data_IF_252967208407
#
_entry.id   IF_252967208407
#
_cell.length_a   1.000
_cell.length_b   1.000
_cell.length_c   1.000
_cell.angle_alpha   90.00
_cell.angle_beta   90.00
_cell.angle_gamma   90.00
#
_symmetry.space_group_name_H-M   'P 1'
#
loop_
_entity.id
_entity.type
_entity.pdbx_description
1 polymer ?
#
# COMPACT_ATOMS: atom_id res chain seq x y z
N UNK A 1 -31.54 -3.80 8.69
CA UNK A 1 -31.01 -3.98 7.48
C UNK A 1 -30.13 -3.37 6.98
N UNK A 2 -28.68 -4.33 6.90
CA UNK A 2 -27.60 -3.85 6.18
C UNK A 2 -27.56 -3.56 4.86
N UNK A 3 -27.90 -2.64 3.90
CA UNK A 3 -28.19 -2.23 2.54
C UNK A 3 -26.82 -3.30 2.05
N UNK A 4 -27.38 -4.03 1.17
CA UNK A 4 -26.12 -5.59 0.44
C UNK A 4 -25.66 -5.07 -0.15
N UNK A 5 -24.22 -4.79 0.17
CA UNK A 5 -23.36 -4.34 -0.79
C UNK A 5 -24.01 -4.80 -2.65
N UNK A 6 -24.08 -4.12 -3.69
CA UNK A 6 -24.70 -4.56 -4.97
C UNK A 6 -23.66 -4.72 -5.90
N UNK A 7 -22.54 -3.96 -5.99
CA UNK A 7 -21.23 -4.15 -6.74
C UNK A 7 -19.90 -4.27 -5.97
N UNK A 8 -19.39 -5.37 -5.96
CA UNK A 8 -17.90 -5.50 -5.66
C UNK A 8 -16.99 -5.99 -6.72
N UNK A 9 -15.75 -4.88 -7.01
CA UNK A 9 -14.61 -5.21 -7.47
C UNK A 9 -13.94 -6.19 -6.48
N UNK A 10 -13.08 -7.00 -7.24
CA UNK A 10 -11.81 -7.79 -6.76
C UNK A 10 -10.86 -7.21 -7.46
N UNK A 11 -9.80 -6.81 -7.47
CA UNK A 11 -8.42 -6.39 -7.83
C UNK A 11 -7.12 -6.98 -7.35
N UNK A 12 -6.97 -7.56 -6.29
CA UNK A 12 -5.85 -7.79 -5.39
C UNK A 12 -5.55 -9.48 -6.07
N UNK A 13 -5.89 -9.83 -7.16
CA UNK A 13 -5.55 -11.25 -7.78
C UNK A 13 -6.32 -10.93 -9.18
N UNK A 14 -6.84 -12.14 -9.66
CA UNK A 14 -7.77 -11.53 -10.91
C UNK A 14 -8.77 -10.94 -10.75
N UNK A 15 -8.70 -10.31 -12.07
CA UNK A 15 -9.66 -9.21 -11.87
C UNK A 15 -11.21 -9.33 -11.77
N UNK A 16 -12.16 -9.15 -10.83
CA UNK A 16 -13.32 -9.61 -10.48
C UNK A 16 -14.78 -8.68 -10.50
N UNK A 17 -15.60 -8.88 -10.66
CA UNK A 17 -16.58 -8.02 -10.87
C UNK A 17 -17.60 -9.14 -10.32
N UNK A 18 -18.56 -8.86 -9.43
CA UNK A 18 -19.72 -9.03 -8.77
C UNK A 18 -20.59 -8.52 -8.42
N UNK A 19 -21.82 -8.45 -8.54
CA UNK A 19 -23.40 -7.60 -9.11
C UNK A 19 -24.53 -8.91 -8.39
N UNK A 20 -24.85 -8.19 -7.45
CA UNK A 20 -26.25 -8.91 -6.66
C UNK A 20 -25.30 -9.94 -6.06
N UNK A 21 -24.18 -10.26 -5.93
CA UNK A 21 -23.83 -12.11 -5.20
C UNK A 21 -23.63 -12.81 -6.46
N UNK A 22 -23.36 -12.27 -7.59
CA UNK A 22 -23.72 -12.93 -9.33
C UNK A 22 -22.16 -12.63 -9.81
N UNK A 23 -21.29 -13.62 -10.04
CA UNK A 23 -20.35 -13.15 -11.14
C UNK A 23 -20.41 -12.40 -12.45
N UNK A 24 -20.30 -10.86 -12.61
CA UNK A 24 -20.15 -10.41 -13.81
C UNK A 24 -19.02 -9.75 -14.73
N UNK A 25 -18.46 -10.47 -14.25
CA UNK A 25 -17.01 -9.77 -14.81
C UNK A 25 -17.00 -9.47 -16.52
N UNK A 26 -16.95 -8.66 -16.76
CA UNK A 26 -16.31 -8.68 -18.16
C UNK A 26 -15.30 -9.63 -19.28
N UNK A 27 -15.86 -9.85 -20.24
CA UNK A 27 -15.35 -10.51 -21.26
C UNK A 27 -13.60 -10.12 -21.83
N UNK A 28 -12.84 -10.54 -21.90
CA UNK A 28 -11.69 -10.31 -22.61
C UNK A 28 -11.04 -9.23 -21.39
N UNK A 29 -9.51 -8.68 -21.87
CA UNK A 29 -8.44 -8.33 -20.93
C UNK A 29 -8.93 -6.65 -20.76
N UNK A 30 -9.40 -5.94 -22.36
CA UNK A 30 -9.45 -5.06 -22.28
C UNK A 30 -10.60 -3.93 -21.76
N UNK A 31 -12.01 -4.66 -21.40
CA UNK A 31 -12.49 -4.14 -20.29
C UNK A 31 -12.54 -4.23 -18.95
N UNK A 32 -11.66 -5.43 -18.61
CA UNK A 32 -11.29 -6.14 -17.14
C UNK A 32 -10.14 -4.58 -16.90
N UNK A 33 -9.68 -4.33 -17.73
CA UNK A 33 -8.23 -3.17 -17.49
C UNK A 33 -8.97 -1.71 -17.41
N UNK A 34 -10.06 -1.78 -17.93
CA UNK A 34 -10.72 -0.32 -18.09
C UNK A 34 -11.67 -0.41 -16.47
N UNK A 35 -11.96 -1.58 -15.67
CA UNK A 35 -12.62 -1.61 -14.58
C UNK A 35 -11.73 -1.37 -13.49
N UNK A 36 -10.20 -2.25 -13.76
CA UNK A 36 -9.20 -2.28 -13.30
C UNK A 36 -8.72 -0.67 -12.44
N UNK A 37 -8.68 -0.33 -13.67
CA UNK A 37 -7.92 1.81 -13.37
C UNK A 37 -8.97 1.87 -12.45
N UNK A 38 -10.45 2.34 -13.03
CA UNK A 38 -11.81 2.98 -12.36
C UNK A 38 -11.58 2.80 -11.01
N UNK A 39 -11.96 1.19 -10.78
CA UNK A 39 -11.93 0.85 -9.60
C UNK A 39 -10.69 1.19 -8.21
N UNK A 40 -9.33 1.24 -8.94
CA UNK A 40 -8.15 1.20 -8.30
C UNK A 40 -8.49 2.87 -8.08
N UNK A 41 -9.16 3.60 -8.50
CA UNK A 41 -9.00 5.34 -8.86
C UNK A 41 -10.10 5.76 -7.39
N UNK A 42 -10.29 4.45 -6.92
CA UNK A 42 -10.75 5.11 -5.11
C UNK A 42 -12.27 5.70 -5.28
N UNK A 43 -13.16 5.77 -6.56
CA UNK A 43 -14.11 6.58 -6.84
C UNK A 43 -13.86 7.94 -7.57
N UNK A 44 -12.77 8.41 -8.02
CA UNK A 44 -11.72 9.20 -8.65
C UNK A 44 -12.55 9.18 -10.37
N UNK A 45 -12.64 10.19 -11.05
CA UNK A 45 -12.58 10.69 -12.02
C UNK A 45 -11.59 10.48 -13.14
N UNK A 46 -11.56 9.38 -14.24
CA UNK A 46 -10.53 8.62 -15.15
C UNK A 46 -10.80 9.73 -16.32
N UNK A 47 -9.58 10.26 -17.24
CA UNK A 47 -9.66 10.51 -18.32
C UNK A 47 -10.00 9.54 -19.44
N UNK A 48 -10.70 10.04 -20.66
CA UNK A 48 -10.88 8.87 -21.63
C UNK A 48 -9.30 8.65 -22.47
N UNK A 49 -8.69 9.42 -22.12
CA UNK A 49 -7.05 8.98 -22.75
C UNK A 49 -6.51 8.25 -21.48
N UNK A 50 -6.36 8.14 -20.79
CA UNK A 50 -5.87 7.15 -19.50
C UNK A 50 -6.59 6.06 -19.58
N UNK A 51 -7.52 5.98 -19.85
CA UNK A 51 -8.12 4.76 -20.25
C UNK A 51 -8.15 4.24 -21.37
N UNK A 52 -7.81 4.97 -22.36
CA UNK A 52 -7.42 4.80 -23.54
C UNK A 52 -5.64 3.94 -23.54
N UNK A 53 -4.95 4.90 -22.79
CA UNK A 53 -3.91 4.06 -22.73
C UNK A 53 -3.44 2.84 -21.66
N UNK A 54 -4.40 2.50 -21.30
CA UNK A 54 -4.62 1.76 -19.85
C UNK A 54 -4.93 0.40 -20.60
N UNK A 55 -6.25 0.22 -21.83
CA UNK A 55 -6.53 -0.62 -22.86
C UNK A 55 -5.53 -0.84 -23.89
N UNK A 56 -4.63 -0.04 -23.92
CA UNK A 56 -3.72 -0.16 -25.06
C UNK A 56 -2.02 -0.61 -24.74
N UNK A 57 -1.78 -0.18 -23.44
CA UNK A 57 -0.47 -0.38 -23.58
C UNK A 57 0.25 -1.48 -23.52
N UNK A 58 -0.51 -2.86 -24.15
CA UNK A 58 0.35 -4.26 -24.09
C UNK A 58 0.22 -3.75 -25.62
N UNK A 59 -0.35 -3.24 -26.79
CA UNK A 59 0.34 -3.31 -27.71
C UNK A 59 1.25 -2.21 -28.41
N UNK A 60 1.69 -1.03 -27.60
CA UNK A 60 2.44 0.12 -28.00
C UNK A 60 1.83 0.96 -29.20
N UNK A 61 0.07 0.84 -29.65
CA UNK A 61 -0.36 1.06 -30.67
C UNK A 61 -0.86 2.56 -29.60
N UNK A 62 -1.38 3.82 -31.03
CA UNK A 62 -2.05 4.93 -30.22
C UNK A 62 -3.31 4.33 -29.54
N UNK A 63 -3.14 5.03 -28.47
CA UNK A 63 -4.73 5.15 -27.65
C UNK A 63 -6.16 5.24 -28.21
N UNK A 64 -6.74 4.84 -29.10
CA UNK A 64 -8.01 5.02 -29.58
C UNK A 64 -9.04 5.93 -28.29
N UNK A 65 -9.43 7.11 -28.52
CA UNK A 65 -10.74 7.40 -27.53
C UNK A 65 -11.83 6.77 -27.84
N UNK A 66 -11.96 6.32 -28.98
CA UNK A 66 -13.44 5.96 -29.95
C UNK A 66 -13.72 4.45 -28.96
N UNK A 67 -12.46 3.65 -29.07
CA UNK A 67 -12.43 2.27 -28.34
C UNK A 67 -12.76 2.22 -26.72
N UNK A 68 -12.67 3.28 -25.78
CA UNK A 68 -12.85 3.50 -24.74
C UNK A 68 -14.35 3.24 -24.16
N UNK A 69 -14.97 4.14 -25.47
CA UNK A 69 -16.53 3.88 -25.36
C UNK A 69 -16.94 2.80 -25.27
N UNK A 70 -16.72 1.67 -26.32
CA UNK A 70 -16.73 0.45 -26.68
C UNK A 70 -16.79 -0.49 -25.44
N UNK A 71 -16.02 -0.11 -24.73
CA UNK A 71 -15.55 -0.99 -22.98
C UNK A 71 -16.20 -0.54 -22.07
N UNK A 72 -16.48 0.61 -21.93
CA UNK A 72 -17.30 1.32 -21.11
C UNK A 72 -18.95 0.91 -21.35
N UNK A 73 -18.96 0.78 -22.79
CA UNK A 73 -20.48 -0.08 -22.72
C UNK A 73 -20.44 -1.48 -22.44
N UNK A 74 -19.68 -1.45 -22.65
CA UNK A 74 -19.71 -3.84 -22.08
C UNK A 74 -19.65 -3.42 -20.80
N UNK A 75 -18.82 -2.48 -20.20
CA UNK A 75 -18.98 -2.34 -18.61
C UNK A 75 -20.35 -1.67 -18.07
N UNK A 76 -20.98 -1.46 -18.71
CA UNK A 76 -22.40 -0.65 -18.37
C UNK A 76 -23.27 -1.87 -18.55
N UNK A 77 -22.87 -2.77 -19.36
CA UNK A 77 -24.04 -4.06 -19.57
C UNK A 77 -23.77 -5.13 -18.63
N UNK A 78 -22.23 -5.50 -18.41
CA UNK A 78 -21.87 -5.91 -17.48
C UNK A 78 -22.21 -5.52 -16.03
N UNK A 79 -22.54 -4.25 -15.54
CA UNK A 79 -23.36 -3.43 -14.31
C UNK A 79 -24.66 -3.51 -14.31
N UNK A 80 -25.82 -4.64 -15.21
CA UNK A 80 -27.35 -4.39 -15.66
C UNK A 80 -27.57 -3.15 -14.58
N UNK A 81 -28.46 -3.45 -14.23
CA UNK A 81 -29.36 -2.74 -13.25
C UNK A 81 -28.22 -1.35 -12.82
N UNK A 82 -27.24 -1.41 -12.53
CA UNK A 82 -26.23 -0.73 -11.80
C UNK A 82 -25.56 0.06 -12.56
N UNK A 83 -25.54 -0.19 -14.05
CA UNK A 83 -24.21 0.99 -14.58
C UNK A 83 -24.50 1.86 -14.32
N UNK A 84 -25.22 2.66 -13.82
CA UNK A 84 -25.46 4.22 -13.43
C UNK A 84 -24.46 4.24 -12.72
N UNK A 85 -23.68 3.84 -11.69
CA UNK A 85 -22.71 3.08 -10.86
C UNK A 85 -21.25 3.98 -12.25
N UNK A 86 -20.98 3.46 -13.09
CA UNK A 86 -20.56 4.13 -14.31
C UNK A 86 -20.36 5.61 -14.83
N UNK A 87 -20.82 6.48 -14.48
CA UNK A 87 -20.73 7.58 -14.52
C UNK A 87 -19.95 8.45 -15.75
N UNK A 88 -19.87 9.66 -16.61
CA UNK A 88 -19.26 10.28 -17.64
C UNK A 88 -19.55 11.38 -16.85
N UNK A 89 -18.67 12.53 -16.91
CA UNK A 89 -18.51 13.92 -16.63
C UNK A 89 -17.42 14.90 -17.06
N UNK A 90 -17.18 15.61 -16.99
CA UNK A 90 -16.32 17.00 -17.31
C UNK A 90 -14.42 15.96 -16.80
N UNK A 91 -14.17 15.17 -15.85
CA UNK A 91 -13.27 14.95 -15.41
C UNK A 91 -13.24 13.21 -16.24
N UNK A 92 -14.08 12.83 -16.70
CA UNK A 92 -13.93 11.51 -17.61
C UNK A 92 -14.85 11.10 -16.77
N UNK A 93 -14.12 9.25 -17.16
CA UNK A 93 -15.23 8.24 -16.22
C UNK A 93 -15.05 7.78 -14.64
N UNK A 94 -16.16 7.91 -14.30
CA UNK A 94 -15.82 7.38 -12.73
C UNK A 94 -16.78 6.59 -12.54
N UNK A 95 -16.39 5.19 -11.75
CA UNK A 95 -17.09 3.91 -10.52
C UNK A 95 -17.41 4.69 -8.94
N UNK A 96 -18.23 4.49 -9.28
CA UNK A 96 -19.28 5.14 -8.00
C UNK A 96 -20.18 4.10 -7.12
N UNK A 97 -20.41 4.30 -5.73
CA UNK A 97 -21.14 3.66 -5.33
C UNK A 97 -20.62 1.80 -5.20
N UNK A 98 -19.71 1.51 -5.55
CA UNK A 98 -19.00 0.63 -5.63
C UNK A 98 -18.09 0.12 -4.38
N UNK A 99 -18.14 -1.37 -3.69
CA UNK A 99 -17.03 -1.71 -2.83
C UNK A 99 -15.80 -2.50 -3.82
N UNK A 100 -14.54 -2.15 -3.21
CA UNK A 100 -13.48 -2.72 -3.83
C UNK A 100 -12.47 -2.86 -2.91
N UNK A 101 -12.08 -4.22 -3.27
CA UNK A 101 -11.26 -5.24 -2.34
C UNK A 101 -9.90 -3.95 -1.83
N UNK A 102 -9.26 -3.55 -2.49
CA UNK A 102 -8.30 -2.66 -2.62
C UNK A 102 -8.86 -1.73 -1.13
N UNK A 103 -9.90 -1.01 -1.54
CA UNK A 103 -10.26 -0.06 -0.52
C UNK A 103 -10.52 -0.71 1.02
N UNK A 104 -11.66 -1.98 1.13
CA UNK A 104 -11.35 -3.18 1.99
C UNK A 104 -10.14 -3.37 2.80
N UNK A 105 -9.09 -3.51 2.40
CA UNK A 105 -7.80 -3.76 2.55
C UNK A 105 -7.21 -2.70 3.20
N UNK A 106 -7.38 -1.68 2.52
CA UNK A 106 -6.78 0.04 3.30
C UNK A 106 -7.35 0.35 4.21
N UNK A 107 -8.88 -0.35 4.32
CA UNK A 107 -9.18 0.27 5.36
C UNK A 107 -8.88 -1.13 7.14
N UNK A 108 -8.99 -1.99 5.93
CA UNK A 108 -8.55 -3.11 7.68
C UNK A 108 -6.73 -3.25 8.20
N UNK A 109 -6.32 -2.77 7.21
CA UNK A 109 -4.63 -2.18 7.61
C UNK A 109 -4.62 -0.99 8.50
N UNK A 110 -5.56 0.11 8.30
CA UNK A 110 -6.15 1.32 8.92
C UNK A 110 -6.17 0.70 10.24
N UNK A 111 -7.40 0.04 10.73
CA UNK A 111 -7.84 -0.52 11.77
C UNK A 111 -7.06 -1.33 12.30
N UNK A 112 -6.27 -2.44 12.05
CA UNK A 112 -4.94 -3.38 12.79
C UNK A 112 -4.03 -2.23 13.58
N UNK A 113 -3.47 -1.38 12.61
CA UNK A 113 -2.58 -0.06 12.77
C UNK A 113 -3.41 0.66 14.45
N UNK A 114 -4.14 1.39 14.06
CA UNK A 114 -5.04 1.75 15.35
C UNK A 114 -4.90 1.16 16.33
N UNK A 115 -4.72 -0.53 16.14
CA UNK A 115 -5.20 -1.28 17.52
C UNK A 115 -3.94 -1.57 17.89
N UNK A 116 -3.28 -1.92 16.84
CA UNK A 116 -1.20 -1.54 17.23
C UNK A 116 -1.20 -0.18 18.33
N UNK A 117 -1.55 0.93 18.26
CA UNK A 117 -0.80 2.06 18.74
C UNK A 117 -1.87 1.97 20.09
N UNK A 118 -3.34 1.49 20.34
CA UNK A 118 -3.87 1.21 20.99
C UNK A 118 -3.28 -0.16 22.25
N UNK A 119 -2.50 -0.67 21.85
CA UNK A 119 -1.81 -1.30 22.51
C UNK A 119 -2.43 -3.07 22.57
N UNK A 120 -3.73 -3.36 21.52
CA UNK A 120 -4.21 -4.21 21.58
C UNK A 120 -3.87 -5.25 20.45
N UNK A 121 -2.66 -6.47 21.25
CA UNK A 121 -1.88 -7.08 20.12
C UNK A 121 -2.80 -8.28 19.23
N UNK A 122 -4.16 -8.57 20.13
CA UNK A 122 -4.72 -9.34 19.58
C UNK A 122 -5.47 -8.82 18.30
N UNK A 123 -6.15 -7.65 18.82
CA UNK A 123 -7.20 -6.75 17.41
C UNK A 123 -6.38 -6.66 16.70
N UNK A 124 -5.21 -6.36 16.67
CA UNK A 124 -4.00 -5.98 16.01
C UNK A 124 -3.50 -6.96 14.49
N UNK A 125 -2.94 -7.81 15.33
CA UNK A 125 -2.76 -9.41 14.80
C UNK A 125 -4.13 -9.93 14.15
N UNK A 126 -5.33 -10.03 14.43
CA UNK A 126 -6.51 -10.14 14.01
C UNK A 126 -6.68 -9.42 12.97
N UNK A 127 -6.83 -8.13 12.51
CA UNK A 127 -6.86 -7.05 11.63
C UNK A 127 -6.24 -7.33 10.51
N UNK A 128 -4.68 -7.59 10.61
CA UNK A 128 -3.71 -7.58 9.76
C UNK A 128 -4.08 -8.96 8.75
N UNK A 129 -4.43 -9.99 9.41
CA UNK A 129 -4.35 -11.56 9.08
C UNK A 129 -5.59 -11.12 8.21
N UNK A 130 -6.81 -10.56 8.37
CA UNK A 130 -7.94 -10.02 7.77
C UNK A 130 -8.14 -9.35 6.20
N UNK A 131 -7.20 -8.66 6.77
CA UNK A 131 -6.18 -8.07 5.56
C UNK A 131 -5.85 -8.77 4.71
N UNK A 132 -4.89 -9.61 4.76
CA UNK A 132 -3.66 -10.37 4.11
C UNK A 132 -4.81 -10.88 3.35
N UNK A 133 -5.51 -11.99 3.67
CA UNK A 133 -6.88 -12.64 3.07
C UNK A 133 -7.33 -12.17 2.37
N UNK A 134 -7.38 -11.04 1.94
CA UNK A 134 -8.69 -10.39 0.88
C UNK A 134 -7.24 -10.30 -0.58
N UNK A 135 -6.06 -10.82 -0.42
CA UNK A 135 -5.38 -11.01 -1.06
C UNK A 135 -5.75 -12.34 -1.67
N UNK A 136 -5.73 -12.55 -2.79
CA UNK A 136 -5.86 -13.74 -4.00
C UNK A 136 -4.47 -14.29 -4.83
N UNK A 137 -4.09 -13.04 -4.97
CA UNK A 137 -2.97 -12.80 -6.30
C UNK A 137 -2.01 -11.52 -5.67
N UNK A 138 -1.02 -11.53 -6.86
CA UNK A 138 -0.98 -9.95 -7.35
C UNK A 138 -1.81 -9.87 -7.91
N UNK A 139 -1.58 -8.28 -7.44
CA UNK A 139 -2.97 -6.77 -8.21
C UNK A 139 -2.97 -6.98 -9.66
N UNK A 140 -4.40 -7.42 -9.79
CA UNK A 140 -4.72 -7.67 -11.45
C UNK A 140 -3.84 -8.64 -11.71
N UNK A 141 -3.43 -10.16 -11.41
CA UNK A 141 -2.59 -11.08 -11.75
C UNK A 141 -3.18 -11.87 -13.12
N UNK A 142 -4.47 -11.08 -13.79
CA UNK A 142 -4.71 -12.22 -15.12
C UNK A 142 -4.47 -10.76 -16.24
N UNK A 143 -4.04 -9.53 -15.97
CA UNK A 143 -3.82 -8.53 -16.80
C UNK A 143 -2.40 -8.24 -16.64
N UNK A 144 -1.01 -9.18 -17.03
CA UNK A 144 0.50 -8.90 -16.55
C UNK A 144 0.82 -7.93 -17.31
N UNK A 145 0.37 -7.86 -18.87
CA UNK A 145 0.89 -7.17 -19.79
C UNK A 145 0.17 -5.51 -20.01
N UNK A 146 -0.43 -5.50 -19.08
CA UNK A 146 -1.77 -3.93 -18.76
C UNK A 146 -0.19 -3.28 -17.84
N UNK A 147 0.59 -2.77 -18.80
CA UNK A 147 1.59 -1.53 -18.03
C UNK A 147 1.49 -0.23 -17.31
N UNK A 148 -0.28 0.08 -17.41
CA UNK A 148 -0.61 0.76 -16.93
C UNK A 148 -1.75 0.81 -14.95
N UNK A 149 -1.04 -0.17 -15.31
CA UNK A 149 -1.76 -0.80 -13.70
C UNK A 149 -0.28 -0.86 -13.06
N UNK A 150 1.13 -1.49 -13.78
CA UNK A 150 1.81 -1.65 -13.08
C UNK A 150 2.33 -0.30 -12.04
N UNK A 151 1.55 0.74 -11.53
CA UNK A 151 1.86 1.56 -10.40
C UNK A 151 1.39 1.05 -9.11
N UNK A 152 -0.31 0.64 -9.80
CA UNK A 152 -0.89 0.42 -8.13
C UNK A 152 -0.23 -1.20 -7.84
N UNK A 153 0.23 -1.91 -9.03
CA UNK A 153 0.52 -3.57 -8.47
C UNK A 153 1.75 -3.11 -7.48
N UNK A 154 2.58 -2.20 -7.63
CA UNK A 154 4.02 -1.80 -6.98
C UNK A 154 3.70 -1.45 -5.43
N UNK A 155 2.38 -0.80 -5.63
CA UNK A 155 1.48 0.03 -4.63
C UNK A 155 1.02 -0.82 -3.99
N UNK A 156 0.30 -2.52 -4.01
CA UNK A 156 -0.07 -3.37 -3.00
C UNK A 156 0.38 -4.47 -3.14
N UNK A 157 1.98 -4.39 -3.74
CA UNK A 157 2.58 -5.46 -3.92
C UNK A 157 3.43 -5.41 -2.29
N UNK A 158 3.96 -4.01 -2.16
CA UNK A 158 4.62 -3.36 -1.22
C UNK A 158 3.60 -3.23 0.50
N UNK A 159 2.49 -2.57 -0.11
CA UNK A 159 1.60 -2.80 1.06
C UNK A 159 1.50 -4.05 2.01
N UNK A 160 1.30 -5.30 0.72
CA UNK A 160 1.17 -6.62 1.51
C UNK A 160 2.54 -6.92 2.29
N UNK A 161 3.42 -6.92 1.94
CA UNK A 161 5.09 -6.86 2.64
C UNK A 161 4.60 -6.02 3.90
N UNK A 162 4.42 -4.62 3.69
CA UNK A 162 4.22 -3.91 5.25
C UNK A 162 3.16 -4.61 5.72
N UNK A 163 1.93 -5.47 5.28
CA UNK A 163 1.02 -5.79 6.46
C UNK A 163 1.48 -6.90 7.06
N UNK A 164 2.42 -7.85 6.12
CA UNK A 164 3.05 -9.58 6.42
C UNK A 164 4.20 -8.88 7.73
N UNK A 165 5.10 -7.90 7.51
CA UNK A 165 5.79 -7.25 8.85
C UNK A 165 5.03 -7.17 9.72
N UNK A 166 3.88 -6.14 9.78
CA UNK A 166 3.18 -5.77 11.10
C UNK A 166 3.15 -6.69 11.36
N UNK A 167 2.09 -7.87 10.77
CA UNK A 167 1.65 -9.13 11.68
C UNK A 167 2.70 -9.53 12.10
N UNK A 168 3.92 -9.85 11.82
CA UNK A 168 4.84 -10.93 12.40
C UNK A 168 5.08 -9.89 13.84
N UNK A 169 5.38 -8.75 13.33
CA UNK A 169 5.91 -7.86 14.95
C UNK A 169 4.93 -7.97 16.07
N UNK A 170 3.49 -8.28 15.63
CA UNK A 170 2.85 -8.00 16.28
C UNK A 170 2.51 -9.84 17.56
N UNK A 171 2.58 -10.47 16.42
CA UNK A 171 2.70 -11.85 16.64
C UNK A 171 3.98 -12.15 17.72
N UNK A 172 5.40 -11.74 17.32
CA UNK A 172 6.29 -11.38 17.77
C UNK A 172 6.52 -11.14 19.41
N UNK A 173 5.44 -9.96 19.60
CA UNK A 173 5.35 -9.32 20.75
C UNK A 173 3.98 -9.63 21.63
N UNK A 174 3.29 -10.73 21.15
CA UNK A 174 2.33 -11.30 21.95
C UNK A 174 2.94 -12.87 21.92
N UNK A 175 4.45 -12.93 22.21
CA UNK A 175 5.12 -14.14 22.55
C UNK A 175 5.14 -15.43 21.68
N UNK A 176 5.05 -14.77 19.90
CA UNK A 176 5.05 -15.83 19.15
C UNK A 176 4.06 -16.07 18.47
N UNK A 177 4.11 -17.17 17.67
CA UNK A 177 2.68 -18.08 16.84
C UNK A 177 3.51 -19.28 16.67
N UNK A 178 2.78 -20.04 16.73
CA UNK A 178 2.75 -21.71 16.29
C UNK A 178 3.30 -21.92 15.00
N UNK A 179 4.55 -22.22 14.06
CA UNK A 179 5.35 -22.14 12.98
C UNK A 179 5.97 -20.53 12.25
N UNK A 180 5.65 -19.88 13.13
CA UNK A 180 6.19 -18.72 12.93
C UNK A 180 7.75 -18.16 12.22
N UNK A 181 8.70 -19.12 12.77
CA UNK A 181 10.49 -19.43 12.39
C UNK A 181 9.84 -19.56 10.77
N UNK A 182 9.23 -21.00 10.70
CA UNK A 182 8.91 -22.13 9.27
C UNK A 182 8.51 -20.77 8.63
N UNK A 183 7.72 -19.86 8.78
CA UNK A 183 6.86 -19.00 7.76
C UNK A 183 7.64 -17.88 7.43
N UNK A 184 8.36 -17.56 8.90
CA UNK A 184 9.51 -16.64 8.10
C UNK A 184 11.30 -17.13 7.47
N UNK A 185 11.48 -18.02 7.34
CA UNK A 185 12.24 -18.76 6.86
C UNK A 185 11.75 -18.80 5.40
N UNK A 186 10.55 -18.83 5.26
CA UNK A 186 9.75 -18.74 3.32
C UNK A 186 9.84 -17.36 3.09
N UNK A 187 9.58 -16.66 3.94
CA UNK A 187 9.56 -14.82 3.44
C UNK A 187 10.89 -14.98 3.41
N UNK A 188 12.12 -14.55 4.07
CA UNK A 188 13.48 -14.37 3.62
C UNK A 188 14.04 -14.91 2.45
N UNK A 189 13.22 -16.32 1.65
CA UNK A 189 14.02 -16.71 0.97
C UNK A 189 12.66 -15.94 -0.10
N UNK A 190 11.89 -15.83 -0.21
CA UNK A 190 11.08 -15.19 -1.56
C UNK A 190 11.56 -13.85 -1.64
N UNK A 191 11.91 -12.91 -0.22
CA UNK A 191 12.13 -11.54 0.00
C UNK A 191 13.71 -10.95 0.45
N UNK A 192 14.64 -11.93 -0.41
CA UNK A 192 15.85 -12.23 0.68
C UNK A 192 16.49 -10.52 0.91
N UNK A 193 16.18 -9.46 -0.20
CA UNK A 193 16.71 -8.16 0.36
C UNK A 193 16.09 -7.44 1.40
N UNK A 194 14.46 -7.94 2.05
CA UNK A 194 14.13 -7.35 2.89
C UNK A 194 14.03 -7.96 3.90
N UNK A 195 15.68 -6.83 4.46
CA UNK A 195 16.01 -7.11 5.51
C UNK A 195 15.40 -7.44 7.06
N UNK A 196 14.17 -6.81 6.85
CA UNK A 196 13.00 -7.04 8.09
C UNK A 196 12.40 -8.36 8.63
N UNK A 197 12.86 -8.94 7.38
CA UNK A 197 12.15 -10.13 7.64
C UNK A 197 13.39 -11.54 8.29
N UNK A 198 14.67 -11.40 8.35
CA UNK A 198 15.72 -11.56 8.23
C UNK A 198 15.79 -11.15 9.96
N UNK A 199 15.90 -9.90 10.35
CA UNK A 199 15.57 -9.40 11.96
C UNK A 199 14.58 -9.94 12.66
N UNK A 200 13.31 -10.30 11.84
CA UNK A 200 11.89 -10.63 12.25
C UNK A 200 12.81 -12.61 12.58
N UNK A 201 13.55 -13.17 11.68
CA UNK A 201 13.68 -14.58 12.23
C UNK A 201 14.66 -14.58 13.22
N UNK A 202 15.69 -13.49 13.61
CA UNK A 202 16.51 -13.33 14.39
C UNK A 202 15.77 -13.50 15.81
N UNK A 203 14.71 -12.35 16.15
CA UNK A 203 13.78 -12.52 17.41
C UNK A 203 13.13 -13.92 17.70
N UNK A 204 12.72 -13.97 16.51
CA UNK A 204 11.79 -15.31 16.45
C UNK A 204 12.74 -16.55 17.02
N UNK A 205 13.36 -16.76 16.53
CA UNK A 205 14.56 -18.14 17.17
C UNK A 205 15.16 -17.71 18.58
N UNK A 206 15.77 -16.25 18.65
CA UNK A 206 15.95 -15.93 20.26
C UNK A 206 15.00 -16.01 21.32
N UNK A 207 13.78 -16.04 20.94
CA UNK A 207 12.51 -16.37 22.06
C UNK A 207 12.46 -17.65 21.83
N UNK A 208 12.89 -18.53 21.37
CA UNK A 208 12.95 -20.01 21.18
C UNK A 208 14.36 -20.83 21.71
N UNK A 209 14.84 -19.78 22.22
CA UNK A 209 16.29 -20.16 23.26
C UNK A 209 17.36 -20.37 21.85
N UNK A 210 17.23 -20.27 20.42
CA UNK A 210 18.07 -20.67 19.81
C UNK A 210 18.88 -19.81 19.18
N UNK A 211 19.70 -19.06 20.05
CA UNK A 211 20.51 -17.71 20.00
C UNK A 211 21.93 -17.76 18.82
N UNK A 212 22.36 -18.66 18.23
CA UNK A 212 23.25 -19.17 17.52
C UNK A 212 22.89 -19.28 16.39
N UNK A 213 21.43 -19.77 16.35
CA UNK A 213 21.08 -19.82 14.42
C UNK A 213 20.51 -18.20 14.50
N UNK A 214 20.30 -17.43 15.36
CA UNK A 214 19.68 -16.09 14.97
C UNK A 214 20.95 -15.73 14.75
N UNK A 215 22.12 -15.97 15.33
CA UNK A 215 23.15 -15.29 14.60
C UNK A 215 23.72 -15.51 13.33
N UNK A 216 23.27 -17.15 13.15
CA UNK A 216 23.43 -17.77 11.84
C UNK A 216 23.22 -16.94 10.72
N UNK A 217 21.70 -16.16 10.90
CA UNK A 217 20.80 -15.88 9.86
C UNK A 217 21.28 -14.33 9.65
N UNK A 218 22.04 -13.68 10.55
CA UNK A 218 22.30 -12.63 10.51
C UNK A 218 23.79 -12.27 9.58
N UNK A 219 24.39 -13.55 10.04
CA UNK A 219 25.25 -14.21 8.75
C UNK A 219 24.86 -15.08 7.38
N UNK A 220 24.19 -15.20 7.12
CA UNK A 220 23.54 -15.21 5.89
C UNK A 220 22.64 -14.76 5.09
N UNK A 221 21.79 -13.04 5.80
CA UNK A 221 21.71 -12.19 5.18
C UNK A 221 22.68 -11.18 4.98
N UNK A 222 24.18 -11.24 5.72
CA UNK A 222 24.64 -10.59 5.50
C UNK A 222 25.69 -10.97 3.80
N UNK A 223 25.78 -11.92 3.78
CA UNK A 223 26.34 -12.28 2.56
C UNK A 223 25.40 -12.45 1.33
N UNK A 224 23.87 -12.39 1.31
CA UNK A 224 23.07 -12.31 0.71
C UNK A 224 23.03 -10.51 -0.02
N UNK A 225 22.85 -9.49 1.05
CA UNK A 225 23.18 -8.38 0.35
C UNK A 225 24.03 -8.04 0.12
N UNK A 226 25.05 -8.32 0.43
CA UNK A 226 26.49 -8.42 -0.49
C UNK A 226 26.64 -8.85 -2.08
N UNK A 227 26.32 -10.14 -2.01
CA UNK A 227 25.98 -10.91 -3.33
C UNK A 227 25.27 -10.22 -4.42
N UNK A 228 23.58 -9.85 -3.96
CA UNK A 228 22.69 -9.36 -4.62
C UNK A 228 22.50 -7.89 -4.82
N UNK A 229 22.77 -7.07 -3.44
CA UNK A 229 22.82 -5.20 -3.48
C UNK A 229 23.69 -4.84 -3.41
N UNK A 230 25.50 -5.40 -3.36
CA UNK A 230 26.69 -4.59 -3.26
C UNK A 230 26.89 -4.00 -2.08
N UNK A 231 25.32 -4.29 -0.60
CA UNK A 231 25.59 -3.58 0.71
C UNK A 231 25.33 -4.63 1.22
N UNK A 232 26.17 -3.51 2.95
CA UNK A 232 26.43 -4.64 3.67
C UNK A 232 24.53 -4.47 4.92
N UNK A 233 24.80 -4.95 5.62
CA UNK A 233 23.30 -4.79 6.45
C UNK A 233 22.97 -3.56 7.02
N UNK A 234 22.07 -2.76 7.28
CA UNK A 234 21.47 -1.84 7.70
C UNK A 234 21.41 -2.23 9.20
N UNK A 235 21.82 -0.50 9.56
CA UNK A 235 21.45 0.06 11.34
C UNK A 235 20.95 -1.15 12.01
N UNK A 236 19.41 -1.60 11.65
CA UNK A 236 18.43 -2.33 12.26
C UNK A 236 19.38 -3.91 12.65
N UNK A 237 19.73 -4.35 11.39
CA UNK A 237 20.06 -5.45 11.42
C UNK A 237 21.49 -5.51 11.92
N UNK A 238 22.24 -5.20 12.29
CA UNK A 238 23.34 -4.63 12.58
C UNK A 238 23.21 -4.12 14.43
N UNK A 239 22.05 -4.05 15.00
CA UNK A 239 22.28 -3.79 16.03
C UNK A 239 21.24 -4.95 16.90
N UNK A 240 20.38 -5.80 16.28
CA UNK A 240 20.27 -6.81 16.51
C UNK A 240 21.11 -8.01 16.67
N UNK A 241 22.22 -7.53 16.01
CA UNK A 241 23.24 -9.04 16.12
C UNK A 241 23.58 -8.65 17.02
N UNK A 242 24.19 -6.86 17.90
CA UNK A 242 24.69 -6.55 18.90
C UNK A 242 24.07 -7.07 20.19
N UNK A 243 22.39 -6.93 19.83
CA UNK A 243 21.75 -7.32 21.21
C UNK A 243 21.79 -8.44 21.60
N UNK A 244 22.15 -9.56 20.73
CA UNK A 244 21.89 -10.88 20.34
C UNK A 244 23.34 -11.48 21.12
N UNK A 245 24.53 -11.06 20.71
CA UNK A 245 26.02 -11.12 21.29
C UNK A 245 25.88 -10.74 22.79
N UNK A 246 25.46 -9.63 22.93
CA UNK A 246 25.33 -8.64 24.26
C UNK A 246 24.24 -9.80 25.22
N UNK A 247 23.21 -11.04 24.87
CA UNK A 247 22.38 -11.47 25.91
C UNK A 247 21.39 -10.25 26.26
N UNK A 248 21.00 -9.50 25.28
CA UNK A 248 19.53 -8.93 25.60
C UNK A 248 18.55 -9.34 25.89
N UNK A 249 17.79 -8.59 27.09
CA UNK A 249 16.24 -9.02 27.24
C UNK A 249 15.79 -8.88 25.76
N UNK A 250 14.90 -9.97 25.43
CA UNK A 250 13.96 -9.78 24.83
C UNK A 250 13.04 -8.76 24.08
N UNK A 251 12.73 -7.67 25.20
CA UNK A 251 12.02 -6.74 24.60
C UNK A 251 12.90 -5.47 23.88
N UNK A 252 14.27 -5.74 24.00
CA UNK A 252 14.85 -4.32 23.40
C UNK A 252 14.76 -5.06 22.27
N UNK A 253 15.23 -6.23 21.66
CA UNK A 253 14.80 -7.18 20.05
C UNK A 253 14.11 -6.94 19.57
N UNK A 254 12.40 -6.71 20.45
CA UNK A 254 10.99 -6.64 19.34
C UNK A 254 10.85 -4.82 19.61
N UNK A 255 11.77 -4.27 20.20
CA UNK A 255 12.01 -2.65 19.69
C UNK A 255 12.38 -2.57 18.61
N UNK A 256 13.69 -2.75 18.39
CA UNK A 256 14.55 -2.93 17.12
C UNK A 256 14.18 -3.61 15.73
N UNK A 257 12.97 -4.89 15.98
CA UNK A 257 12.30 -5.74 15.11
C UNK A 257 11.08 -5.14 14.77
N UNK A 258 10.77 -3.65 15.49
CA UNK A 258 9.06 -3.26 15.24
C UNK A 258 8.76 -2.77 13.97
N UNK A 259 7.44 -2.21 13.12
CA UNK A 259 7.19 -1.72 12.19
C UNK A 259 7.68 -0.02 12.76
N UNK A 260 8.53 0.49 11.60
CA UNK A 260 8.65 1.95 11.79
C UNK A 260 10.03 1.97 12.59
N UNK A 261 10.94 1.33 12.59
CA UNK A 261 12.48 1.36 13.19
C UNK A 261 12.79 1.62 11.63
N UNK A 262 12.88 3.19 11.76
CA UNK A 262 13.82 3.94 10.92
C UNK A 262 14.24 3.07 9.43
N UNK A 263 13.91 3.05 8.50
CA UNK A 263 14.15 2.40 7.20
C UNK A 263 15.44 3.85 6.78
N UNK A 264 16.61 3.55 6.39
CA UNK A 264 17.29 4.59 5.89
C UNK A 264 17.25 5.54 4.59
N UNK A 265 15.85 5.64 4.70
CA UNK A 265 15.46 6.62 3.32
C UNK A 265 14.28 7.55 3.81
N UNK A 266 13.66 8.63 3.31
CA UNK A 266 13.36 9.73 3.86
C UNK A 266 11.79 9.16 3.50
N UNK A 267 11.00 9.27 4.28
CA UNK A 267 9.53 8.85 3.91
C UNK A 267 9.38 9.21 3.48
N UNK A 268 7.57 8.93 2.34
CA UNK A 268 7.16 9.50 1.45
C UNK A 268 5.94 9.50 0.89
N UNK A 269 5.01 10.22 0.74
CA UNK A 269 3.86 9.91 0.50
C UNK A 269 3.63 9.02 -0.97
N UNK A 270 3.13 8.02 -1.32
CA UNK A 270 2.48 7.45 -2.40
C UNK A 270 0.97 7.49 -2.56
N UNK A 271 0.68 7.61 -3.33
CA UNK A 271 -0.75 7.33 -3.70
C UNK A 271 -1.13 7.42 -5.30
N UNK A 272 -2.17 6.86 -5.54
CA UNK A 272 -2.65 6.69 -7.17
C UNK A 272 -3.57 7.94 -7.08
N UNK A 273 -2.93 9.04 -8.62
CA UNK A 273 -4.14 10.25 -8.40
C UNK A 273 -5.07 9.74 -9.35
N UNK A 274 -5.96 10.12 -9.89
CA UNK A 274 -7.34 10.00 -10.73
C UNK A 274 -7.08 10.14 -11.96
N UNK A 275 -5.77 10.42 -12.44
CA UNK A 275 -4.94 9.58 -13.67
C UNK A 275 -4.51 8.60 -13.30
N UNK A 276 -5.33 7.55 -12.58
CA UNK A 276 -4.48 6.09 -12.11
C UNK A 276 -2.84 5.91 -11.66
N UNK A 277 -2.31 6.83 -11.75
CA UNK A 277 -0.85 7.25 -11.96
C UNK A 277 -0.49 6.87 -10.25
N UNK A 278 0.62 6.10 -10.43
CA UNK A 278 1.17 6.06 -8.58
C UNK A 278 1.84 7.76 -8.79
N UNK A 279 2.22 8.60 -7.74
CA UNK A 279 2.86 9.50 -7.58
C UNK A 279 3.05 9.59 -6.05
N UNK A 280 4.15 10.19 -6.14
CA UNK A 280 5.26 10.33 -4.82
C UNK A 280 5.45 11.73 -4.92
N UNK A 281 5.53 12.06 -3.48
CA UNK A 281 6.05 12.98 -2.49
C UNK A 281 6.75 13.03 -1.18
N UNK A 282 7.80 13.16 -0.97
CA UNK A 282 8.53 13.61 0.53
C UNK A 282 8.14 14.18 1.44
N UNK A 283 7.80 13.64 2.09
CA UNK A 283 7.36 14.20 3.95
C UNK A 283 8.51 15.23 4.19
N UNK A 284 7.75 16.58 3.96
CA UNK A 284 8.53 17.84 4.28
C UNK A 284 9.84 17.47 5.58
N UNK A 285 11.00 17.81 5.58
CA UNK A 285 11.91 17.60 6.28
C UNK A 285 12.21 19.09 7.60
N UNK A 286 11.70 20.35 6.62
CA UNK A 286 10.65 21.16 7.55
C UNK A 286 9.90 22.17 6.34
N UNK A 287 9.33 23.05 7.48
CA UNK A 287 7.66 23.65 7.36
C UNK A 287 6.71 22.89 6.60
N UNK A 288 5.84 22.78 5.84
CA UNK A 288 4.85 22.29 5.68
C UNK A 288 4.50 21.66 4.49
N UNK A 289 3.64 20.85 3.97
CA UNK A 289 3.40 20.37 3.13
C UNK A 289 1.91 19.96 3.15
N UNK A 290 1.11 20.68 2.37
CA UNK A 290 -0.37 21.41 1.91
C UNK A 290 -1.03 20.25 0.89
N UNK A 291 -2.20 19.31 1.66
CA UNK A 291 -3.21 18.22 0.59
C UNK A 291 -4.24 18.76 0.30
N UNK A 292 -4.28 18.63 -0.84
CA UNK A 292 -5.85 19.47 -1.28
C UNK A 292 -6.00 19.36 -2.80
N UNK A 293 -7.32 20.19 -3.12
CA UNK A 293 -7.86 20.10 -4.78
C UNK A 293 -7.49 21.52 -4.60
N UNK A 294 -6.77 22.10 -4.06
CA UNK A 294 -6.15 23.54 -4.87
C UNK A 294 -4.72 23.62 -5.53
N UNK A 295 -4.94 24.53 -6.68
CA UNK A 295 -3.47 24.09 -7.60
C UNK A 295 -2.46 24.34 -6.64
N UNK A 296 -2.09 25.16 -6.07
CA UNK A 296 -1.22 25.34 -4.88
C UNK A 296 -0.42 24.92 -4.15
N UNK A 297 -1.65 23.22 -3.57
CA UNK A 297 -1.19 22.39 -2.75
C UNK A 297 -0.26 21.38 -3.34
N UNK A 298 0.73 21.23 -2.54
CA UNK A 298 1.82 20.36 -2.82
C UNK A 298 1.35 18.61 -3.14
N UNK A 299 0.54 18.58 -2.52
CA UNK A 299 -0.35 16.94 -2.92
C UNK A 299 -1.61 17.22 -3.12
N UNK A 300 -1.41 18.09 -4.83
CA UNK A 300 -3.15 18.01 -5.75
C UNK A 300 -3.94 16.68 -5.47
N UNK A 301 -4.72 17.12 -5.41
CA UNK A 301 -5.80 15.50 -5.36
C UNK A 301 -6.90 15.88 -5.89
N UNK A 302 -6.51 16.95 -7.22
CA UNK A 302 -7.32 17.88 -7.95
C UNK A 302 -9.01 16.93 -8.45
N UNK A 303 -8.35 15.34 -8.73
CA UNK A 303 -9.48 14.74 -9.64
C UNK A 303 -10.79 14.14 -8.19
N UNK A 304 -10.71 13.94 -6.93
CA UNK A 304 -10.64 13.74 -5.64
C UNK A 304 -12.52 14.92 -5.28
N UNK A 305 -13.43 14.80 -5.84
CA UNK A 305 -14.49 15.87 -5.54
C UNK A 305 -14.54 15.69 -4.18
N UNK A 306 -14.55 14.93 -3.10
CA UNK A 306 -14.98 14.81 -1.93
C UNK A 306 -13.88 15.26 -1.07
N UNK A 307 -12.63 15.88 -1.67
CA UNK A 307 -11.28 16.95 -1.17
C UNK A 307 -11.59 17.81 -1.27
N UNK A 308 -11.36 18.57 0.27
CA UNK A 308 -11.23 20.13 0.01
C UNK A 308 -10.40 21.19 -0.25
N UNK A 309 -10.20 22.09 -1.41
CA UNK A 309 -9.63 22.91 -1.56
C UNK A 309 -8.47 23.12 -0.84
N UNK A 310 -8.32 22.87 0.96
CA UNK A 310 -6.83 22.73 1.64
C UNK A 310 -7.90 21.81 1.83
N UNK A 311 -7.31 20.79 2.33
CA UNK A 311 -8.03 19.24 2.98
C UNK A 311 -7.46 19.01 4.29
N UNK A 312 -6.36 18.45 4.10
CA UNK A 312 -4.68 18.27 5.21
C UNK A 312 -3.76 19.04 5.24
N UNK A 313 -2.65 19.12 6.28
CA UNK A 313 -1.59 20.17 6.12
C UNK A 313 -0.87 18.70 6.82
N UNK A 314 0.54 18.30 6.58
CA UNK A 314 2.11 17.76 6.93
C UNK A 314 2.58 18.74 7.55
N UNK A 315 3.37 19.30 9.15
CA UNK A 315 3.71 19.55 9.51
C UNK A 315 4.98 18.86 10.31
N UNK A 316 6.44 19.83 10.30
CA UNK A 316 7.34 19.60 10.90
C UNK A 316 6.71 19.82 12.27
N UNK A 317 6.98 19.03 13.46
CA UNK A 317 7.01 19.34 15.44
C UNK A 317 8.12 18.37 15.62
N UNK A 318 8.73 19.09 16.22
CA UNK A 318 10.50 18.20 16.80
C UNK A 318 10.70 17.30 16.14
N UNK A 319 10.99 17.37 15.09
CA UNK A 319 11.65 16.53 13.74
C UNK A 319 10.33 15.15 13.16
N UNK A 320 9.51 15.26 13.90
CA UNK A 320 8.31 14.06 13.94
C UNK A 320 7.39 15.13 12.36
N UNK A 321 6.75 14.16 11.53
CA UNK A 321 5.92 14.68 10.82
C UNK A 321 4.49 14.19 11.41
N UNK A 322 3.55 15.36 11.62
CA UNK A 322 2.31 15.51 12.17
C UNK A 322 1.04 15.77 11.10
N UNK A 323 0.51 15.31 11.03
CA UNK A 323 -0.53 15.45 10.29
C UNK A 323 -1.75 15.92 11.05
N UNK A 324 -2.42 17.07 9.85
CA UNK A 324 -3.84 17.50 10.69
C UNK A 324 -4.48 18.18 9.98
N UNK A 325 -6.17 17.32 10.20
CA UNK A 325 -6.52 17.96 9.12
C UNK A 325 -7.39 19.51 9.44
N UNK A 326 -7.28 20.07 8.03
CA UNK A 326 -7.87 21.42 8.21
C UNK A 326 -8.90 22.02 7.80
N UNK A 327 -10.05 21.13 8.83
CA UNK A 327 -11.20 21.19 8.81
C UNK A 327 -12.25 21.14 7.56
N UNK A 328 -12.00 19.71 7.11
CA UNK A 328 -12.20 19.21 5.32
C UNK A 328 -13.29 19.05 5.56
N UNK A 329 -14.14 19.19 4.57
CA UNK A 329 -15.26 18.91 4.89
C UNK A 329 -16.48 17.49 4.77
N UNK A 330 -15.07 16.25 4.62
CA UNK A 330 -15.57 14.87 4.86
C UNK A 330 -14.93 14.22 6.11
N UNK A 331 -13.65 14.82 6.32
CA UNK A 331 -12.73 14.54 7.34
C UNK A 331 -11.09 14.45 6.41
N UNK A 332 -10.11 14.32 7.61
CA UNK A 332 -9.11 13.76 7.12
C UNK A 332 -9.29 12.08 7.86
N UNK A 333 -8.66 11.15 7.20
CA UNK A 333 -8.66 9.78 8.18
C UNK A 333 -7.01 9.41 8.31
N UNK A 334 -6.58 9.33 9.45
CA UNK A 334 -5.42 8.23 9.55
C UNK A 334 -5.40 7.21 10.30
N UNK A 335 -4.70 5.98 9.32
CA UNK A 335 -5.60 4.69 9.27
C UNK A 335 -6.52 4.09 10.03
N UNK A 336 -7.48 4.74 9.12
CA UNK A 336 -9.17 4.39 9.23
C UNK A 336 -9.52 5.31 10.39
N UNK A 337 -9.37 6.00 11.70
CA UNK A 337 -9.88 6.69 11.94
C UNK A 337 -9.67 8.15 12.12
N UNK A 338 -10.83 8.84 12.12
CA UNK A 338 -10.74 10.56 11.79
C UNK A 338 -10.07 11.06 12.79
N UNK A 339 -9.06 12.01 11.91
CA UNK A 339 -7.88 12.97 12.90
C UNK A 339 -9.07 14.46 13.27
N UNK A 340 -8.83 14.03 14.80
CA UNK A 340 -9.05 15.47 15.08
C UNK A 340 -8.31 16.71 15.85
N UNK A 341 -7.14 15.84 16.81
CA UNK A 341 -6.38 16.51 16.92
C UNK A 341 -4.97 15.64 15.80
N UNK A 342 -3.74 16.24 15.85
CA UNK A 342 -2.67 15.85 15.23
C UNK A 342 -1.92 15.06 15.53
N UNK A 343 -2.10 13.95 14.46
CA UNK A 343 -0.94 12.63 14.45
C UNK A 343 -0.23 12.69 13.70
N UNK A 344 0.72 11.75 14.28
CA UNK A 344 2.12 11.44 13.87
C UNK A 344 1.68 10.71 12.91
N UNK A 345 2.83 10.61 11.79
CA UNK A 345 2.80 9.98 10.58
C UNK A 345 4.04 8.83 10.80
N UNK A 346 4.09 8.12 10.58
CA UNK A 346 5.05 6.95 10.35
C UNK A 346 5.29 6.15 9.17
N UNK A 347 6.45 5.32 8.21
CA UNK A 347 6.40 4.41 7.54
C UNK A 347 5.18 3.34 7.66
N UNK A 348 5.13 3.57 6.36
CA UNK A 348 3.43 2.25 6.82
C UNK A 348 2.04 3.19 6.33
N UNK A 349 1.98 3.95 7.35
CA UNK A 349 0.94 5.24 7.92
C UNK A 349 0.56 5.33 6.80
N UNK A 350 -1.20 5.33 6.49
CA UNK A 350 -2.36 5.08 5.78
C UNK A 350 -3.08 6.71 5.98
N UNK A 351 -3.22 7.64 5.09
CA UNK A 351 -3.58 9.03 5.11
C UNK A 351 -4.74 9.25 4.06
N UNK A 352 -5.98 8.97 4.39
CA UNK A 352 -7.10 8.82 3.59
C UNK A 352 -7.58 10.94 3.69
N UNK A 353 -7.78 11.19 2.43
CA UNK A 353 -8.04 12.27 2.21
C UNK A 353 -9.07 12.27 0.99
N UNK A 354 -10.86 12.35 1.48
CA UNK A 354 -12.08 12.28 0.58
C UNK A 354 -11.91 10.80 0.04
N UNK A 355 -11.65 10.04 -1.07
CA UNK A 355 -11.64 9.00 -1.99
C UNK A 355 -10.24 8.69 -1.97
N UNK A 356 -9.08 9.42 -2.02
CA UNK A 356 -7.81 9.18 -2.03
C UNK A 356 -7.30 8.24 -0.55
N UNK A 357 -6.24 7.39 -0.84
CA UNK A 357 -5.41 7.09 0.28
C UNK A 357 -3.96 7.31 -0.44
N UNK A 358 -3.39 7.72 0.27
CA UNK A 358 -2.06 8.15 0.78
C UNK A 358 -0.94 7.06 1.44
N UNK A 359 -0.41 6.52 0.93
CA UNK A 359 0.25 5.10 1.92
C UNK A 359 1.89 6.26 2.26
N UNK A 360 1.89 5.92 3.49
CA UNK A 360 3.87 6.48 3.87
C UNK A 360 5.00 5.57 3.49
N UNK A 361 4.71 5.67 2.14
CA UNK A 361 6.10 4.50 1.83
C UNK A 361 7.53 5.03 2.46
N UNK A 362 8.38 4.02 3.02
CA UNK A 362 9.78 3.74 3.22
C UNK A 362 10.47 3.92 1.98
N UNK A 363 10.66 5.34 1.17
CA UNK A 363 11.78 5.04 0.32
C UNK A 363 13.03 4.80 0.17
N UNK A 364 13.50 3.28 -0.70
CA UNK A 364 14.39 3.59 -0.89
C UNK A 364 15.23 4.57 -2.28
N UNK A 365 16.26 5.14 -1.60
CA UNK A 365 17.17 5.21 -2.84
C UNK A 365 17.66 4.42 -3.77
N UNK A 366 17.11 4.42 -4.46
CA UNK A 366 18.04 3.70 -5.53
C UNK A 366 18.68 4.37 -6.39
N UNK A 367 20.16 5.19 -6.21
CA UNK A 367 20.58 5.64 -7.45
C UNK A 367 20.80 5.55 -8.33
N UNK A 368 20.19 6.20 -9.39
CA UNK A 368 20.84 5.66 -10.42
C UNK A 368 21.79 5.17 -10.95
N UNK A 369 21.75 3.86 -11.69
CA UNK A 369 22.87 3.38 -12.26
C UNK A 369 23.40 4.05 -13.22
N UNK A 370 24.05 4.81 -12.99
CA UNK A 370 25.07 5.70 -14.55
C UNK A 370 25.63 4.72 -15.04
N UNK A 371 24.78 3.89 -16.32
CA UNK A 371 25.10 3.04 -17.50
C UNK A 371 26.04 4.24 -18.74
N UNK A 372 27.36 4.60 -17.96
CA UNK A 372 28.06 4.58 -19.07
C UNK A 372 29.55 3.72 -19.10
N UNK A 373 29.42 2.97 -19.61
CA UNK A 373 30.57 2.01 -20.59
C UNK A 373 30.63 2.72 -21.59
N UNK A 374 31.52 3.58 -21.54
CA UNK A 374 32.55 4.14 -22.47
C UNK A 374 33.02 2.93 -23.35
N UNK A 375 32.99 2.85 -24.46
CA UNK A 375 33.63 1.88 -25.76
C UNK A 375 35.27 1.63 -25.63
#
# INVERSE_FOLDING_TARGET
MIVGVVVEVRLLGPVELVVDGVPATPGGPRPRAVLAVLAASGGAPVSADRLAEAVYSDTGRPAARATVQVHVHHLRQSLGAHGTALRHGPGGYQLAGVRADVRAVEDAIGRARAADQARDLQAAAAGYRQALELWRGAFCSDLPDHVALDPARRLYAEMRWEALEARIATDLRAGGAPGLVRELEGLVAEQPLRERFWGQLMVALYQEGRQSEALDRYRQARQVLADQAGVDPGPALRELERAVLAHAGTATLLRVAAPGAEPTGRPMLTWVDGTGRARRRDLPVSGRLVIGRDEGADVALRHDGAVSRRHAEISQEAGVPMLTDLGSSNGTFHNGERVGDPVRLAAGDLVRCGDTVLAVTSGVSVSPIDGTTRS
#
